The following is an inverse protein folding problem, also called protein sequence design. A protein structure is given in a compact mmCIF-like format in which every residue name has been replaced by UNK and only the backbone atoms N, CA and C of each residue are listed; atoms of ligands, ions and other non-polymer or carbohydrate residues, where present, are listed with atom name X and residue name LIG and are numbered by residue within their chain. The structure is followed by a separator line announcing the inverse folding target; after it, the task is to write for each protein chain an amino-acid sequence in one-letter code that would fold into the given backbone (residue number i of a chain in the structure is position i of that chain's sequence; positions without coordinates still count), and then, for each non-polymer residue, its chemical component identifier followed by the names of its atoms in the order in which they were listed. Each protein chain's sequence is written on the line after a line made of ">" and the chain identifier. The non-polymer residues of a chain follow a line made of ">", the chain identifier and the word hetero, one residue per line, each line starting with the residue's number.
data_IF_001145593704
#
_entry.id   IF_001145593704
#
_cell.length_a   1.000
_cell.length_b   1.000
_cell.length_c   1.000
_cell.angle_alpha   90.00
_cell.angle_beta   90.00
_cell.angle_gamma   90.00
#
_symmetry.space_group_name_H-M   'P 1'
#
loop_
_entity.id
_entity.type
_entity.pdbx_description
1 polymer ?
#
# COMPACT_ATOMS: atom_id res chain seq x y z
N UNK A 1 7.73 -21.02 -15.67
CA UNK A 1 8.14 -20.04 -14.50
C UNK A 1 8.74 -18.49 -15.60
N UNK A 2 8.41 -17.52 -15.15
CA UNK A 2 8.17 -16.23 -15.95
C UNK A 2 9.97 -15.83 -15.55
N UNK A 3 10.77 -15.78 -16.77
CA UNK A 3 11.80 -15.25 -17.06
C UNK A 3 12.03 -13.31 -17.04
N UNK A 4 13.19 -13.04 -16.23
CA UNK A 4 12.74 -11.46 -16.40
C UNK A 4 14.37 -10.61 -16.56
N UNK A 5 14.43 -10.19 -17.27
CA UNK A 5 15.72 -9.48 -18.24
C UNK A 5 15.43 -8.23 -18.09
N UNK A 6 16.48 -7.20 -17.31
CA UNK A 6 16.76 -5.96 -17.37
C UNK A 6 17.13 -5.53 -18.79
N UNK A 7 16.70 -4.25 -19.38
CA UNK A 7 17.40 -3.39 -20.65
C UNK A 7 18.61 -3.05 -20.06
N UNK A 8 19.62 -3.60 -20.95
CA UNK A 8 21.21 -3.21 -21.03
C UNK A 8 21.11 -1.72 -20.87
N UNK A 9 19.96 -0.73 -21.82
CA UNK A 9 20.51 0.72 -21.65
C UNK A 9 20.03 1.48 -20.22
N UNK A 10 21.08 1.45 -19.52
CA UNK A 10 20.88 2.86 -18.91
C UNK A 10 21.16 4.34 -19.37
N UNK A 11 20.25 4.99 -19.20
CA UNK A 11 20.29 6.51 -19.82
C UNK A 11 20.66 7.19 -18.50
N UNK A 12 22.16 7.71 -18.53
CA UNK A 12 22.90 8.72 -17.43
C UNK A 12 21.87 9.41 -17.49
N UNK A 13 21.90 9.58 -16.00
CA UNK A 13 20.69 11.27 -15.81
C UNK A 13 19.54 10.96 -15.40
N UNK A 14 19.05 9.42 -15.65
CA UNK A 14 17.67 9.05 -15.38
C UNK A 14 17.53 8.81 -13.86
N UNK A 15 16.62 9.31 -13.35
CA UNK A 15 15.95 9.11 -11.91
C UNK A 15 15.02 7.28 -12.15
N UNK A 16 14.83 7.07 -13.16
CA UNK A 16 13.91 5.78 -13.57
C UNK A 16 14.83 4.83 -13.54
N UNK A 17 14.40 3.82 -12.02
CA UNK A 17 15.00 2.32 -12.14
C UNK A 17 14.68 1.86 -13.50
N UNK A 18 15.64 1.15 -14.26
CA UNK A 18 15.65 0.52 -14.90
C UNK A 18 14.30 -0.32 -16.05
N UNK A 19 13.95 0.15 -17.28
CA UNK A 19 13.17 -0.95 -18.45
C UNK A 19 13.45 -2.68 -17.15
N UNK A 20 12.19 -3.56 -16.92
CA UNK A 20 12.55 -4.80 -17.36
C UNK A 20 11.91 -5.12 -18.51
N UNK A 21 12.17 -6.38 -19.14
CA UNK A 21 11.20 -7.26 -20.27
C UNK A 21 10.97 -8.87 -19.65
N UNK A 22 10.06 -8.86 -19.69
CA UNK A 22 9.33 -10.59 -19.39
C UNK A 22 9.48 -11.44 -20.25
N UNK A 23 9.74 -12.92 -20.28
CA UNK A 23 9.26 -13.61 -21.00
C UNK A 23 9.03 -15.22 -20.02
N UNK A 24 7.88 -15.77 -20.88
CA UNK A 24 7.05 -16.59 -20.13
C UNK A 24 7.98 -18.26 -20.81
N UNK A 25 8.39 -19.09 -20.14
CA UNK A 25 9.01 -20.48 -20.65
C UNK A 25 7.42 -21.45 -20.46
N UNK A 26 7.41 -21.78 -22.03
CA UNK A 26 6.66 -22.97 -22.46
C UNK A 26 7.38 -24.22 -23.57
N UNK A 27 8.01 -25.17 -22.46
CA UNK A 27 9.02 -26.02 -22.81
C UNK A 27 10.12 -25.81 -23.29
N UNK A 28 10.72 -25.30 -24.26
CA UNK A 28 12.13 -25.03 -24.67
C UNK A 28 12.04 -23.66 -25.58
N UNK A 29 10.90 -22.84 -25.28
CA UNK A 29 10.55 -21.91 -25.84
C UNK A 29 10.23 -20.88 -24.93
N UNK A 30 10.87 -19.68 -25.30
CA UNK A 30 10.98 -18.44 -24.11
C UNK A 30 10.28 -17.18 -25.25
N UNK A 31 8.71 -16.74 -24.63
CA UNK A 31 7.54 -15.94 -25.45
C UNK A 31 7.75 -14.71 -24.35
N UNK A 32 7.84 -13.59 -25.59
CA UNK A 32 8.08 -12.48 -24.41
C UNK A 32 6.40 -12.32 -23.95
N UNK A 33 6.01 -11.46 -22.76
CA UNK A 33 5.08 -11.20 -22.31
C UNK A 33 5.27 -9.82 -22.33
N UNK A 34 3.76 -9.15 -21.82
CA UNK A 34 3.30 -7.69 -21.13
C UNK A 34 3.53 -8.19 -19.02
N UNK A 35 3.95 -7.07 -18.78
CA UNK A 35 3.68 -7.10 -17.36
C UNK A 35 2.43 -7.50 -16.26
N UNK A 36 1.69 -7.15 -17.65
CA UNK A 36 -0.20 -7.26 -16.68
C UNK A 36 -0.41 -8.99 -16.84
N UNK A 37 0.68 -10.10 -17.72
CA UNK A 37 0.61 -11.22 -17.41
C UNK A 37 0.93 -12.12 -16.25
N UNK A 38 1.81 -10.95 -14.85
CA UNK A 38 1.96 -11.46 -13.85
C UNK A 38 1.05 -11.50 -13.34
N UNK A 39 -0.33 -11.03 -13.19
CA UNK A 39 -1.47 -11.39 -12.78
C UNK A 39 -1.77 -12.53 -12.63
N UNK A 40 -1.89 -13.28 -14.35
CA UNK A 40 -2.33 -14.27 -14.14
C UNK A 40 -1.17 -15.38 -13.58
N UNK A 41 -0.52 -15.23 -13.54
CA UNK A 41 0.46 -16.05 -12.01
C UNK A 41 -0.03 -16.20 -11.15
N UNK A 42 -0.61 -15.22 -10.81
CA UNK A 42 -0.11 -14.34 -8.87
C UNK A 42 0.98 -14.02 -8.99
N UNK A 43 1.80 -13.55 -9.79
CA UNK A 43 3.05 -13.13 -9.30
C UNK A 43 3.33 -12.06 -8.76
N UNK A 44 3.24 -11.17 -7.76
CA UNK A 44 3.60 -9.99 -7.37
C UNK A 44 4.61 -9.20 -8.21
N UNK A 45 4.68 -7.62 -8.43
CA UNK A 45 5.94 -6.20 -9.27
C UNK A 45 6.77 -6.72 -8.93
N UNK A 46 6.65 -6.44 -7.09
CA UNK A 46 7.57 -6.39 -6.19
C UNK A 46 8.43 -7.37 -6.82
N UNK A 47 7.93 -8.53 -6.10
CA UNK A 47 9.21 -9.73 -6.17
C UNK A 47 9.66 -9.96 -7.33
N UNK A 48 9.23 -10.07 -8.27
CA UNK A 48 9.79 -9.61 -9.72
C UNK A 48 11.25 -8.81 -9.60
N UNK A 49 10.58 -7.46 -9.41
CA UNK A 49 11.58 -6.87 -9.72
C UNK A 49 13.13 -6.77 -8.40
N UNK A 50 12.58 -7.30 -7.26
CA UNK A 50 13.79 -7.87 -6.48
C UNK A 50 14.55 -9.11 -6.83
N UNK A 51 14.04 -10.20 -7.80
CA UNK A 51 14.54 -11.28 -8.51
C UNK A 51 15.47 -10.92 -9.35
N UNK A 52 14.82 -9.66 -10.05
CA UNK A 52 16.12 -9.18 -11.26
C UNK A 52 17.02 -8.22 -10.97
N UNK A 53 16.94 -7.83 -9.47
CA UNK A 53 18.75 -7.08 -8.98
C UNK A 53 19.19 -8.49 -7.97
N UNK A 54 19.02 -9.26 -7.57
CA UNK A 54 19.79 -10.86 -7.41
C UNK A 54 20.54 -11.61 -8.72
N UNK A 55 20.00 -11.51 -10.07
CA UNK A 55 20.99 -11.73 -11.12
C UNK A 55 22.12 -10.52 -11.60
N UNK A 56 22.55 -9.37 -10.70
CA UNK A 56 23.22 -8.81 -11.13
C UNK A 56 24.02 -8.59 -9.76
N UNK A 57 24.48 -9.52 -9.32
CA UNK A 57 25.34 -9.57 -8.23
C UNK A 57 25.51 -8.85 -7.26
N UNK A 58 24.30 -8.29 -6.36
CA UNK A 58 23.82 -7.56 -5.34
C UNK A 58 23.06 -9.07 -4.71
N UNK A 59 23.96 -9.93 -3.77
CA UNK A 59 23.64 -10.55 -2.83
C UNK A 59 22.80 -9.78 -1.52
N UNK A 60 21.94 -9.96 -1.32
CA UNK A 60 21.13 -9.62 -0.24
C UNK A 60 20.87 -10.71 1.07
N UNK A 61 21.07 -11.02 2.05
CA UNK A 61 20.77 -12.26 2.69
C UNK A 61 19.55 -12.73 2.99
N UNK A 62 19.12 -14.24 2.86
CA UNK A 62 18.13 -14.90 2.80
C UNK A 62 17.22 -15.03 4.42
N UNK A 63 17.03 -13.48 4.81
CA UNK A 63 16.18 -13.31 5.74
C UNK A 63 15.42 -12.01 6.00
N UNK A 64 14.61 -11.47 4.95
CA UNK A 64 13.45 -10.84 5.15
C UNK A 64 12.48 -10.31 4.01
N UNK A 65 11.46 -11.35 3.92
CA UNK A 65 10.34 -10.75 3.05
C UNK A 65 9.65 -9.90 3.92
N UNK A 66 10.17 -8.83 4.02
CA UNK A 66 9.41 -7.15 4.37
C UNK A 66 8.71 -7.08 2.61
N UNK A 67 7.81 -7.43 2.54
CA UNK A 67 6.53 -6.64 1.68
C UNK A 67 6.24 -5.15 2.30
N UNK A 68 6.79 -4.52 1.26
CA UNK A 68 6.08 -3.03 1.29
C UNK A 68 4.91 -2.90 1.56
N UNK A 69 4.38 -2.74 2.98
CA UNK A 69 2.92 -3.10 3.07
C UNK A 69 2.52 -4.53 4.20
N UNK A 70 3.37 -4.90 4.65
CA UNK A 70 3.38 -5.65 6.30
C UNK A 70 2.24 -4.68 6.86
N UNK A 71 1.44 -4.72 7.32
CA UNK A 71 0.67 -4.54 8.11
C UNK A 71 0.83 -4.09 9.45
N UNK A 72 1.25 -3.20 9.61
CA UNK A 72 1.21 -2.60 11.39
C UNK A 72 0.87 -2.86 11.82
N UNK A 73 0.52 -4.30 12.76
CA UNK A 73 -0.56 -4.61 13.80
C UNK A 73 -0.59 -3.04 14.25
N UNK A 74 -0.90 -2.39 13.83
CA UNK A 74 -1.62 -1.04 14.58
C UNK A 74 -2.30 -1.92 16.02
N UNK A 75 -1.39 -1.90 17.40
CA UNK A 75 -2.04 -2.28 18.81
C UNK A 75 -3.88 -2.57 18.59
N UNK A 76 -4.18 -3.80 19.18
CA UNK A 76 -5.73 -3.65 18.42
C UNK A 76 -6.26 -2.63 19.40
N UNK A 77 -5.89 -2.27 20.64
CA UNK A 77 -6.45 -1.21 21.38
C UNK A 77 -6.68 0.35 21.01
N UNK A 78 -5.42 0.59 19.98
CA UNK A 78 -5.49 1.85 19.74
C UNK A 78 -6.55 2.51 18.31
N UNK A 79 -6.98 0.83 17.36
CA UNK A 79 -8.44 0.87 16.92
C UNK A 79 -9.30 0.75 17.69
N UNK A 80 -9.65 0.36 18.68
CA UNK A 80 -10.90 0.65 19.22
C UNK A 80 -11.22 1.81 19.15
N UNK A 81 -9.80 2.34 19.97
CA UNK A 81 -10.32 3.98 20.23
C UNK A 81 -11.25 4.46 19.33
N UNK A 82 -10.08 4.99 18.17
CA UNK A 82 -10.53 5.34 16.92
C UNK A 82 -11.92 4.91 16.14
N UNK A 83 -12.08 3.82 16.53
CA UNK A 83 -13.75 2.85 16.26
C UNK A 83 -14.50 4.04 17.44
N UNK A 84 -14.58 4.22 18.30
CA UNK A 84 -15.11 5.07 19.53
C UNK A 84 -15.53 6.33 19.22
N UNK A 85 -14.18 7.22 19.07
CA UNK A 85 -14.31 8.47 18.51
C UNK A 85 -15.38 8.65 17.31
N UNK A 86 -14.98 7.81 16.03
CA UNK A 86 -15.90 7.58 14.78
C UNK A 86 -16.63 7.41 15.15
N UNK A 87 -17.47 6.59 16.04
CA UNK A 87 -18.89 6.46 16.26
C UNK A 87 -19.73 7.73 16.70
N UNK A 88 -18.85 8.55 17.76
CA UNK A 88 -19.38 9.78 18.50
C UNK A 88 -19.53 10.84 17.60
N UNK A 89 -18.51 11.30 16.91
CA UNK A 89 -18.51 12.42 15.99
C UNK A 89 -19.79 12.32 14.97
N UNK A 90 -20.31 13.52 14.58
CA UNK A 90 -21.35 14.25 14.20
C UNK A 90 -21.25 13.46 12.95
N UNK A 91 -22.47 12.51 11.99
CA UNK A 91 -22.56 11.93 10.45
C UNK A 91 -23.45 12.40 9.75
N UNK A 92 -23.33 12.40 8.45
CA UNK A 92 -24.65 12.86 7.75
C UNK A 92 -25.23 11.85 7.04
N UNK A 93 -25.97 11.28 6.82
CA UNK A 93 -26.50 10.24 5.93
C UNK A 93 -25.48 10.42 4.12
N UNK A 94 -25.30 9.69 3.83
CA UNK A 94 -25.08 9.95 2.46
C UNK A 94 -26.06 10.16 1.21
N UNK A 95 -26.91 11.30 1.26
CA UNK A 95 -27.74 11.89 0.10
C UNK A 95 -27.05 11.96 -1.01
N UNK A 96 -25.44 11.82 -1.42
CA UNK A 96 -24.79 11.71 -2.87
C UNK A 96 -24.39 10.57 -3.44
N UNK A 97 -24.05 9.23 -2.25
CA UNK A 97 -24.05 8.37 -2.72
C UNK A 97 -25.12 7.59 -3.52
N UNK A 98 -25.19 7.34 -4.63
CA UNK A 98 -25.96 6.28 -5.37
C UNK A 98 -26.41 5.11 -4.60
N UNK A 99 -27.59 5.12 -4.32
CA UNK A 99 -28.67 4.08 -3.56
C UNK A 99 -28.30 2.53 -3.34
N UNK A 100 -26.94 2.12 -3.43
CA UNK A 100 -26.00 1.00 -2.97
C UNK A 100 -25.24 0.96 -2.00
N UNK A 101 -24.85 2.19 -1.06
CA UNK A 101 -23.78 2.08 -0.29
C UNK A 101 -24.32 2.74 1.01
N UNK A 102 -24.15 1.99 2.16
CA UNK A 102 -24.29 2.37 3.80
C UNK A 102 -22.87 3.31 4.18
N UNK A 103 -22.34 4.08 3.30
CA UNK A 103 -21.43 4.97 3.61
C UNK A 103 -22.08 6.20 4.59
N UNK A 104 -21.32 6.92 5.30
CA UNK A 104 -21.48 7.98 6.49
C UNK A 104 -20.63 8.61 6.17
N UNK A 105 -21.10 10.45 5.85
CA UNK A 105 -19.90 11.35 5.67
C UNK A 105 -19.64 12.20 7.05
N UNK A 106 -18.68 12.40 6.97
CA UNK A 106 -18.08 13.46 7.39
C UNK A 106 -19.26 14.95 7.90
N UNK A 107 -19.70 15.50 8.65
CA UNK A 107 -20.23 16.88 8.46
C UNK A 107 -19.46 17.83 8.22
N UNK A 108 -19.32 18.83 7.67
CA UNK A 108 -18.56 20.07 7.21
C UNK A 108 -17.82 20.53 8.60
N UNK A 109 -17.79 20.03 9.36
CA UNK A 109 -17.10 20.76 10.61
C UNK A 109 -15.68 20.75 10.65
N UNK A 110 -15.21 19.63 9.81
CA UNK A 110 -13.69 19.83 10.07
C UNK A 110 -13.14 20.09 8.32
N UNK A 111 -12.37 21.90 8.26
CA UNK A 111 -11.86 21.66 7.08
C UNK A 111 -10.74 20.91 6.18
N UNK A 112 -10.19 20.48 7.28
CA UNK A 112 -9.12 19.13 6.65
C UNK A 112 -8.99 18.04 7.69
N UNK A 113 -8.28 17.25 6.36
CA UNK A 113 -7.52 15.92 7.09
C UNK A 113 -6.84 16.12 8.38
N UNK A 114 -5.84 17.11 8.77
CA UNK A 114 -5.05 17.69 9.79
C UNK A 114 -5.49 17.89 11.10
N UNK A 115 -6.68 18.77 10.52
CA UNK A 115 -7.68 19.03 11.97
C UNK A 115 -8.69 18.48 12.82
N UNK A 116 -9.14 17.20 11.46
CA UNK A 116 -9.96 16.04 12.16
C UNK A 116 -8.76 14.96 13.11
N UNK A 117 -7.20 15.18 12.75
CA UNK A 117 -6.68 13.91 13.40
C UNK A 117 -6.24 15.06 14.74
N UNK A 118 -6.15 16.18 14.82
CA UNK A 118 -6.21 16.76 15.80
C UNK A 118 -7.34 16.68 17.15
N UNK A 119 -8.41 16.88 16.57
CA UNK A 119 -9.55 16.59 17.00
C UNK A 119 -9.21 15.14 17.59
N UNK A 120 -8.88 14.11 17.21
CA UNK A 120 -8.80 12.65 17.77
C UNK A 120 -7.54 12.56 18.39
N UNK A 121 -6.38 13.45 18.37
CA UNK A 121 -5.24 13.45 19.23
C UNK A 121 -5.92 13.93 20.24
N UNK A 122 -6.54 15.17 20.54
CA UNK A 122 -6.69 15.88 22.09
C UNK A 122 -8.05 14.92 22.57
N UNK A 123 -8.91 14.11 21.53
CA UNK A 123 -9.65 13.17 22.36
C UNK A 123 -9.18 11.77 23.18
N UNK A 124 -7.62 11.69 22.52
CA UNK A 124 -7.07 10.52 22.76
C UNK A 124 -5.70 11.08 24.24
N UNK A 125 -5.75 12.33 23.77
CA UNK A 125 -4.86 12.61 24.96
C UNK A 125 -6.18 12.90 26.30
N UNK A 126 -7.12 13.50 26.02
CA UNK A 126 -8.36 14.01 27.34
C UNK A 126 -8.83 12.47 28.09
N UNK A 127 -8.64 11.29 27.23
CA UNK A 127 -8.98 10.11 27.81
C UNK A 127 -8.08 9.45 27.94
N UNK A 128 -6.23 9.77 28.06
CA UNK A 128 -5.29 9.17 28.07
C UNK A 128 -4.80 7.34 28.00
N UNK A 129 -5.83 7.68 26.52
CA UNK A 129 -5.47 6.64 25.93
C UNK A 129 -3.87 6.41 24.57
N UNK A 130 -3.98 5.55 23.90
CA UNK A 130 -2.58 5.14 23.18
C UNK A 130 -3.53 5.79 21.66
N UNK A 131 -2.83 6.67 20.91
CA UNK A 131 -3.35 7.39 19.90
C UNK A 131 -2.16 6.75 18.43
N UNK A 132 -3.06 6.46 17.51
CA UNK A 132 -2.58 6.30 16.11
C UNK A 132 -1.82 7.50 15.23
N UNK A 133 -0.76 7.01 14.58
CA UNK A 133 -0.13 8.46 13.49
C UNK A 133 -0.55 8.61 12.60
N UNK A 134 -0.21 9.59 12.32
CA UNK A 134 -1.76 10.26 11.36
C UNK A 134 -1.39 9.43 10.07
N UNK A 135 0.01 9.12 10.11
CA UNK A 135 -0.19 8.03 8.66
C UNK A 135 -0.96 6.74 8.25
N UNK A 136 -1.39 6.51 9.94
CA UNK A 136 -2.13 4.71 9.84
C UNK A 136 -3.95 5.78 9.99
N UNK A 137 -4.00 6.95 10.15
CA UNK A 137 -5.05 7.33 10.59
C UNK A 137 -6.36 7.95 9.38
N UNK A 138 -5.05 7.71 8.17
CA UNK A 138 -5.69 8.74 6.86
C UNK A 138 -5.29 7.16 5.88
N UNK A 139 -4.91 5.99 5.57
CA UNK A 139 -4.90 4.99 5.10
C UNK A 139 -6.38 4.27 5.23
#
# INVERSE_FOLDING_TARGET
>A
MVDVIPSRRKVKGSRRSGTLHYYLKKGTEKKKVCKMFLSTLNVGEWMVRQYAKKDNGMNMPAGNIQTPGGNRKSTDGSRLVLRKFLLDIPKMESHYCRARTNKLYLEPVFKNKAEFYREYKNYCLSSQKGFLLITVFIE
#
